data_IF_694985325549
#
_entry.id   IF_694985325549
#
_cell.length_a   1.000
_cell.length_b   1.000
_cell.length_c   1.000
_cell.angle_alpha   90.00
_cell.angle_beta   90.00
_cell.angle_gamma   90.00
#
_symmetry.space_group_name_H-M   'P 1'
#
loop_
_entity.id
_entity.type
_entity.pdbx_description
1 polymer ?
#
# COMPACT_ATOMS: atom_id res chain seq x y z
N UNK A 1 -24.13 31.34 -8.06
CA UNK A 1 -24.99 30.74 -7.77
C UNK A 1 -23.30 30.07 -6.39
N UNK A 2 -22.35 30.50 -5.58
CA UNK A 2 -21.12 30.28 -5.23
C UNK A 2 -21.08 29.92 -4.09
N UNK A 3 -21.45 28.35 -4.39
CA UNK A 3 -21.02 27.17 -3.49
C UNK A 3 -19.77 26.20 -3.78
N UNK A 4 -18.35 26.77 -3.87
CA UNK A 4 -17.81 25.76 -4.13
C UNK A 4 -16.63 25.25 -3.16
N UNK A 5 -17.74 24.22 -2.82
CA UNK A 5 -17.97 23.49 -1.26
C UNK A 5 -16.97 22.00 -1.39
N UNK A 6 -16.06 21.65 -2.50
CA UNK A 6 -14.96 21.05 -2.55
C UNK A 6 -13.54 21.33 -2.65
N UNK A 7 -13.27 21.11 -1.76
CA UNK A 7 -11.71 21.68 -1.61
C UNK A 7 -10.66 20.27 -2.45
N UNK A 8 -10.73 20.26 -3.50
CA UNK A 8 -9.61 19.72 -4.09
C UNK A 8 -8.45 19.16 -3.55
N UNK A 9 -8.46 18.44 -3.03
CA UNK A 9 -7.82 17.38 -1.97
C UNK A 9 -6.75 16.33 -2.73
N UNK A 10 -5.44 16.50 -3.18
CA UNK A 10 -4.64 16.12 -4.01
C UNK A 10 -4.21 14.72 -3.75
N UNK A 11 -3.97 14.69 -2.15
CA UNK A 11 -4.18 13.52 -1.38
C UNK A 11 -5.34 12.69 -1.44
N UNK A 12 -6.45 12.89 -1.38
CA UNK A 12 -7.86 12.05 -1.33
C UNK A 12 -7.41 11.53 -2.18
N UNK A 13 -7.60 12.26 -3.48
CA UNK A 13 -7.53 11.89 -5.05
C UNK A 13 -6.53 10.88 -5.40
N UNK A 14 -5.64 11.50 -4.97
CA UNK A 14 -4.06 9.94 -5.19
C UNK A 14 -3.75 8.79 -4.27
N UNK A 15 -4.95 8.70 -2.41
CA UNK A 15 -5.44 7.99 -1.86
C UNK A 15 -6.54 6.95 -2.97
N UNK A 16 -7.47 7.46 -3.25
CA UNK A 16 -8.25 7.14 -4.26
C UNK A 16 -7.63 6.30 -5.77
N UNK A 17 -6.98 6.88 -6.08
CA UNK A 17 -6.57 6.40 -7.39
C UNK A 17 -5.32 5.07 -7.27
N UNK A 18 -4.55 5.25 -5.70
CA UNK A 18 -3.27 4.25 -5.68
C UNK A 18 -4.27 3.16 -5.18
N UNK A 19 -5.22 3.54 -4.19
CA UNK A 19 -6.24 1.92 -3.98
C UNK A 19 -6.77 1.15 -4.80
N UNK A 20 -6.34 1.73 -6.44
CA UNK A 20 -6.97 1.02 -7.41
C UNK A 20 -5.80 -0.21 -8.37
N UNK A 21 -4.59 0.34 -8.14
CA UNK A 21 -3.42 -0.54 -8.57
C UNK A 21 -3.12 -1.06 -7.63
N UNK A 22 -3.20 -2.47 -7.68
CA UNK A 22 -3.03 -3.24 -6.70
C UNK A 22 -1.56 -4.05 -6.95
N UNK A 23 -0.37 -3.99 -6.38
CA UNK A 23 0.91 -4.54 -6.75
C UNK A 23 1.17 -6.33 -5.35
N UNK A 24 1.36 -7.00 -6.89
CA UNK A 24 1.77 -8.17 -5.66
C UNK A 24 3.42 -7.81 -5.60
N UNK A 25 3.71 -8.35 -4.25
CA UNK A 25 4.81 -8.63 -3.45
C UNK A 25 5.40 -10.23 -2.94
N UNK A 26 6.64 -9.77 -2.98
CA UNK A 26 7.22 -11.32 -2.12
C UNK A 26 8.16 -10.74 -1.15
N UNK A 27 7.78 -11.19 0.12
CA UNK A 27 8.59 -10.98 1.71
C UNK A 27 9.90 -10.89 1.48
N UNK A 28 11.07 -10.12 1.80
CA UNK A 28 12.18 -11.04 1.85
C UNK A 28 12.31 -10.65 3.66
N UNK A 29 12.04 -10.40 4.51
CA UNK A 29 12.17 -10.67 6.32
C UNK A 29 10.96 -11.69 6.82
N UNK A 30 11.39 -12.65 7.62
CA UNK A 30 11.15 -12.89 8.56
C UNK A 30 10.13 -12.46 9.88
N UNK A 31 9.19 -12.84 10.46
CA UNK A 31 8.37 -12.47 11.50
C UNK A 31 8.30 -10.78 11.27
N UNK A 32 7.89 -10.80 9.81
CA UNK A 32 7.46 -8.98 9.86
C UNK A 32 5.50 -8.92 10.08
N UNK A 33 5.12 -7.88 10.33
CA UNK A 33 4.47 -7.73 11.24
C UNK A 33 3.77 -5.85 10.54
N UNK A 34 3.09 -6.07 9.38
CA UNK A 34 2.83 -4.72 8.76
C UNK A 34 0.86 -4.75 8.80
N UNK A 35 0.93 -3.36 9.72
CA UNK A 35 -0.75 -2.74 9.73
C UNK A 35 -0.70 -1.44 8.56
N UNK A 36 -1.86 -1.10 7.49
CA UNK A 36 -2.26 -0.71 7.02
C UNK A 36 -3.87 -0.33 6.99
N UNK A 37 -4.31 0.85 7.99
CA UNK A 37 -5.25 0.84 8.00
C UNK A 37 -6.18 -0.31 9.51
N UNK A 38 -6.88 -0.65 8.81
CA UNK A 38 -7.77 -2.09 9.61
C UNK A 38 -7.61 -3.49 9.28
N UNK A 39 -5.94 -3.37 8.04
CA UNK A 39 -5.90 -4.49 7.52
C UNK A 39 -4.17 -4.77 8.30
N UNK A 40 -4.12 -6.02 8.84
CA UNK A 40 -2.94 -6.72 9.36
C UNK A 40 -2.58 -7.48 8.46
N UNK A 41 -1.11 -7.68 8.75
CA UNK A 41 -0.23 -8.41 7.52
C UNK A 41 0.57 -9.01 8.26
N UNK A 42 0.59 -10.15 9.05
CA UNK A 42 1.68 -10.65 9.27
C UNK A 42 2.39 -12.30 8.87
N UNK A 43 3.28 -12.01 8.04
CA UNK A 43 3.74 -12.28 6.85
C UNK A 43 5.41 -13.13 7.15
N UNK A 44 5.96 -13.91 6.46
CA UNK A 44 7.00 -14.28 6.57
C UNK A 44 8.20 -13.93 5.11
N UNK A 45 9.51 -14.42 5.19
CA UNK A 45 10.14 -14.34 4.05
C UNK A 45 9.65 -15.54 2.74
N UNK A 46 9.57 -14.62 1.44
CA UNK A 46 8.69 -15.88 0.37
C UNK A 46 7.62 -15.58 0.14
N UNK A 47 6.78 -14.86 1.79
CA UNK A 47 5.20 -15.15 0.94
C UNK A 47 5.11 -13.95 0.22
N UNK A 48 3.50 -14.25 -0.32
CA UNK A 48 3.19 -13.42 -1.44
C UNK A 48 2.03 -13.10 -1.70
N UNK A 49 1.56 -11.58 -1.41
CA UNK A 49 0.45 -11.39 -1.51
C UNK A 49 0.07 -10.09 -2.17
N UNK A 50 -1.09 -9.22 -2.59
CA UNK A 50 -1.57 -8.37 -3.00
C UNK A 50 -1.59 -6.91 -2.33
N UNK A 51 -1.24 -6.40 -2.16
CA UNK A 51 -1.43 -4.80 -1.14
C UNK A 51 -1.95 -3.55 -2.05
N UNK A 52 -2.15 -2.83 -1.90
CA UNK A 52 -1.71 -1.11 -2.76
C UNK A 52 -0.55 -1.14 -2.94
N UNK A 53 -0.39 -0.01 -3.79
CA UNK A 53 0.64 0.43 -4.57
C UNK A 53 1.71 1.84 -3.28
N UNK A 54 1.13 2.23 -2.50
CA UNK A 54 1.41 2.73 -1.72
C UNK A 54 2.26 1.68 -0.59
N UNK A 55 1.22 0.84 -0.19
CA UNK A 55 1.78 -0.43 0.51
C UNK A 55 3.09 -1.01 0.13
N UNK A 56 3.07 -1.70 -1.33
CA UNK A 56 3.77 -1.66 -2.14
C UNK A 56 5.57 -1.39 -1.36
N UNK A 57 4.73 0.32 -2.02
CA UNK A 57 6.19 0.50 -1.75
C UNK A 57 6.76 1.44 -0.65
N UNK A 58 6.10 1.28 0.21
CA UNK A 58 6.36 1.23 2.03
C UNK A 58 7.12 -0.14 2.18
N UNK A 59 7.20 -0.93 1.68
CA UNK A 59 7.47 -1.95 2.05
C UNK A 59 8.61 -2.33 1.37
N UNK A 60 8.73 -2.17 0.12
CA UNK A 60 10.09 -1.90 -0.72
C UNK A 60 10.85 -0.79 -0.16
N UNK A 61 10.82 0.54 0.27
CA UNK A 61 11.22 1.41 0.57
C UNK A 61 12.16 0.65 2.70
N UNK A 62 11.15 -0.46 2.75
CA UNK A 62 11.27 -0.85 4.47
C UNK A 62 12.18 -2.06 4.34
N UNK A 63 13.05 -2.28 2.72
CA UNK A 63 13.52 -3.36 2.62
C UNK A 63 13.13 -4.55 2.89
N UNK A 64 11.67 -4.81 3.36
CA UNK A 64 10.94 -6.11 3.50
C UNK A 64 9.98 -6.66 2.53
N UNK A 65 10.00 -5.67 1.37
CA UNK A 65 9.35 -6.97 0.21
C UNK A 65 10.19 -6.58 -1.10
N UNK A 66 9.59 -7.31 -2.52
CA UNK A 66 9.88 -6.93 -3.32
C UNK A 66 8.87 -6.98 -4.47
N UNK A 67 8.19 -6.10 -5.29
CA UNK A 67 7.65 -6.47 -6.31
C UNK A 67 7.99 -7.15 -6.97
N UNK A 68 6.47 -8.23 -7.10
CA UNK A 68 6.90 -9.15 -8.69
C UNK A 68 5.41 -8.89 -9.09
N UNK A 69 5.95 -9.10 -10.52
CA UNK A 69 4.94 -8.36 -11.61
C UNK A 69 4.34 -10.06 -11.99
#
# INVERSE_FOLDING_TARGET
DPDGTNPYSPLHEALALSTQDMLTVEMTVDDSIAQFGDQVFDRSAGDRFEIHEAGATFLVLKGWAKVIG
#
